data_IF_472616111814
#
_entry.id   IF_472616111814
#
_cell.length_a   1.000
_cell.length_b   1.000
_cell.length_c   1.000
_cell.angle_alpha   90.00
_cell.angle_beta   90.00
_cell.angle_gamma   90.00
#
_symmetry.space_group_name_H-M   'P 1'
#
loop_
_entity.id
_entity.type
_entity.pdbx_description
1 polymer ?
#
# COMPACT_ATOMS: atom_id res chain seq x y z
N UNK A 1 -6.47 15.60 -15.95
CA UNK A 1 -5.71 15.03 -15.03
C UNK A 1 -6.73 13.69 -14.60
N UNK A 2 -8.65 13.45 -15.03
CA UNK A 2 -8.62 12.09 -14.33
C UNK A 2 -8.29 11.15 -15.31
N UNK A 3 -7.83 11.25 -16.49
CA UNK A 3 -7.47 9.88 -17.14
C UNK A 3 -6.96 8.71 -16.44
N UNK A 4 -5.80 9.65 -15.80
CA UNK A 4 -4.22 8.89 -15.23
C UNK A 4 -5.22 7.89 -13.78
N UNK A 5 -6.16 8.64 -13.05
CA UNK A 5 -6.76 7.63 -12.06
C UNK A 5 -7.92 6.61 -12.36
N UNK A 6 -8.06 6.79 -13.45
CA UNK A 6 -9.59 5.60 -13.61
C UNK A 6 -8.36 4.91 -14.52
N UNK A 7 -7.46 4.77 -14.79
CA UNK A 7 -6.92 3.21 -15.10
C UNK A 7 -5.78 2.57 -14.47
N UNK A 8 -6.45 1.68 -13.88
CA UNK A 8 -6.06 0.56 -12.59
C UNK A 8 -4.66 0.09 -13.06
N UNK A 9 -4.11 0.27 -14.44
CA UNK A 9 -2.72 -0.27 -14.69
C UNK A 9 -2.06 1.18 -14.42
N UNK A 10 -2.23 2.23 -14.76
CA UNK A 10 -1.50 3.58 -14.51
C UNK A 10 -1.00 3.58 -12.72
N UNK A 11 -1.82 3.75 -12.30
CA UNK A 11 -2.53 3.39 -10.74
C UNK A 11 -1.27 2.82 -10.19
N UNK A 12 -1.46 1.29 -10.22
CA UNK A 12 -0.33 0.43 -10.30
C UNK A 12 1.02 0.30 -10.38
N UNK A 13 1.61 0.94 -11.86
CA UNK A 13 2.58 1.34 -12.35
C UNK A 13 3.23 2.29 -11.05
N UNK A 14 2.94 3.54 -11.62
CA UNK A 14 2.79 4.80 -10.39
C UNK A 14 3.10 4.23 -9.18
N UNK A 15 2.58 3.59 -8.03
CA UNK A 15 2.07 3.43 -6.83
C UNK A 15 3.69 1.99 -6.58
N UNK A 16 3.93 1.44 -7.26
CA UNK A 16 5.00 0.78 -6.79
C UNK A 16 6.16 1.68 -7.21
N UNK A 17 6.57 2.20 -8.25
CA UNK A 17 7.55 3.55 -7.98
C UNK A 17 7.66 4.83 -7.13
N UNK A 18 6.65 5.03 -6.77
CA UNK A 18 6.51 5.94 -5.50
C UNK A 18 7.08 5.18 -3.98
N UNK A 19 6.92 3.61 -4.02
CA UNK A 19 7.05 2.99 -3.09
C UNK A 19 8.53 2.46 -3.46
N UNK A 20 9.10 2.22 -3.97
CA UNK A 20 10.75 1.91 -4.17
C UNK A 20 11.47 3.80 -4.23
N UNK A 21 11.29 4.55 -4.67
CA UNK A 21 11.12 5.92 -4.28
C UNK A 21 11.29 6.78 -3.44
N UNK A 22 10.51 6.33 -2.41
CA UNK A 22 10.57 6.65 -1.07
C UNK A 22 11.08 5.49 -0.27
N UNK A 23 11.81 4.64 -0.38
CA UNK A 23 12.12 3.65 0.09
C UNK A 23 13.86 4.01 -0.17
N UNK A 24 14.03 3.89 -1.31
CA UNK A 24 15.74 4.79 -1.98
C UNK A 24 15.99 6.23 -1.46
N UNK A 25 14.91 7.07 -0.68
CA UNK A 25 15.09 8.36 0.09
C UNK A 25 15.71 7.63 1.24
N UNK A 26 14.72 6.94 2.08
CA UNK A 26 14.98 6.59 3.08
C UNK A 26 16.24 5.56 3.21
N UNK A 27 16.81 4.82 2.47
CA UNK A 27 18.15 3.62 2.16
C UNK A 27 19.16 5.40 2.18
N UNK A 28 19.29 6.16 1.25
CA UNK A 28 20.23 7.38 1.09
C UNK A 28 20.18 8.07 2.25
N UNK A 29 19.49 7.87 3.06
CA UNK A 29 19.60 9.19 4.36
C UNK A 29 19.99 8.36 5.43
N UNK A 30 20.12 7.08 5.34
CA UNK A 30 20.54 6.18 6.55
C UNK A 30 21.79 5.64 6.02
N UNK A 31 22.28 5.72 5.07
CA UNK A 31 23.67 5.05 4.56
C UNK A 31 24.38 6.31 4.56
N UNK A 32 24.06 7.31 3.95
CA UNK A 32 24.63 8.97 3.88
C UNK A 32 24.99 9.53 5.73
N UNK A 33 24.31 8.89 6.62
CA UNK A 33 24.13 9.46 8.11
C UNK A 33 25.60 8.40 8.41
N UNK A 34 25.28 7.32 8.40
CA UNK A 34 26.32 6.52 9.10
C UNK A 34 27.95 6.53 8.44
N UNK A 35 28.18 6.76 6.83
CA UNK A 35 29.29 6.86 6.46
C UNK A 35 30.05 7.85 7.21
N UNK A 36 29.66 9.12 7.52
CA UNK A 36 29.78 10.58 8.08
C UNK A 36 29.71 10.37 9.55
N UNK A 37 30.48 9.28 10.70
CA UNK A 37 29.90 9.62 11.69
C UNK A 37 31.06 10.71 12.28
N UNK A 38 31.19 11.48 13.95
CA UNK A 38 31.67 12.52 14.77
C UNK A 38 33.16 11.86 14.65
N UNK A 39 33.58 10.88 14.51
CA UNK A 39 34.64 10.83 14.47
C UNK A 39 35.72 10.48 13.15
N UNK A 40 36.54 11.39 12.62
CA UNK A 40 37.05 11.04 11.34
C UNK A 40 37.91 9.81 10.96
N UNK A 41 38.29 9.28 11.99
CA UNK A 41 39.11 7.87 11.95
C UNK A 41 38.03 6.62 11.52
N UNK A 42 37.10 6.43 12.08
CA UNK A 42 35.61 5.87 11.61
C UNK A 42 35.09 5.98 10.36
N UNK A 43 35.27 6.84 9.54
CA UNK A 43 34.58 6.51 8.01
C UNK A 43 34.97 5.40 7.25
N UNK A 44 33.80 4.69 7.50
CA UNK A 44 33.93 3.63 6.75
C UNK A 44 32.77 3.63 5.35
N UNK A 45 32.98 3.20 4.36
CA UNK A 45 32.17 3.13 3.05
C UNK A 45 31.50 2.27 3.20
N UNK A 46 29.99 2.11 3.45
CA UNK A 46 28.89 0.77 3.30
C UNK A 46 28.86 -0.03 2.33
N UNK A 47 29.42 -0.97 2.13
CA UNK A 47 29.08 -1.80 0.74
C UNK A 47 28.02 -2.86 1.00
N UNK A 48 26.95 -2.73 0.75
CA UNK A 48 25.60 -3.87 1.03
C UNK A 48 26.39 -5.16 0.57
N UNK A 49 26.17 -6.31 1.11
CA UNK A 49 26.62 -7.25 0.32
C UNK A 49 25.22 -7.98 0.03
N UNK A 50 25.43 -8.81 -0.87
CA UNK A 50 24.62 -9.88 -1.41
C UNK A 50 23.05 -10.33 -0.35
N UNK A 51 23.73 -10.82 1.09
CA UNK A 51 22.77 -11.25 1.94
C UNK A 51 21.60 -9.95 2.98
N UNK A 52 22.54 -8.73 2.61
CA UNK A 52 21.39 -7.24 2.86
C UNK A 52 20.17 -7.39 1.82
N UNK A 53 20.55 -7.16 0.41
CA UNK A 53 19.54 -7.22 -0.29
C UNK A 53 18.81 -8.96 -0.55
N UNK A 54 19.20 -10.04 -0.22
CA UNK A 54 18.49 -11.04 0.14
C UNK A 54 17.67 -11.19 1.51
N UNK A 55 18.08 -10.34 2.09
CA UNK A 55 17.34 -10.18 4.02
C UNK A 55 16.10 -9.24 3.21
N UNK A 56 16.51 -8.28 2.50
CA UNK A 56 15.15 -7.23 2.09
C UNK A 56 14.09 -7.56 1.16
N UNK A 57 14.48 -8.51 0.56
CA UNK A 57 13.66 -9.14 -0.25
C UNK A 57 13.09 -10.16 0.61
N UNK A 58 13.81 -10.99 1.32
CA UNK A 58 13.44 -11.72 2.29
C UNK A 58 11.79 -11.39 3.51
N UNK A 59 12.25 -9.86 3.77
CA UNK A 59 10.79 -9.45 4.54
C UNK A 59 10.13 -9.46 3.77
N UNK A 60 10.16 -9.01 2.32
CA UNK A 60 8.55 -8.86 1.25
C UNK A 60 8.44 -9.75 0.99
N UNK A 61 8.91 -10.89 0.90
CA UNK A 61 8.68 -12.11 0.63
C UNK A 61 8.01 -12.97 1.74
N UNK A 62 8.04 -12.42 2.91
CA UNK A 62 7.89 -12.88 4.03
C UNK A 62 6.28 -12.21 4.77
N UNK A 63 6.43 -10.81 4.35
CA UNK A 63 5.39 -10.42 4.29
C UNK A 63 4.13 -10.69 3.30
N UNK A 64 4.28 -11.11 2.30
CA UNK A 64 3.46 -11.50 1.06
C UNK A 64 3.51 -13.16 1.20
N UNK A 65 4.05 -13.70 2.38
CA UNK A 65 3.71 -14.96 2.36
C UNK A 65 2.29 -15.11 3.85
N UNK A 66 2.65 -14.02 4.96
CA UNK A 66 1.98 -13.92 5.48
C UNK A 66 0.42 -12.90 5.07
N UNK A 67 0.77 -12.37 4.28
CA UNK A 67 -0.82 -11.15 3.22
C UNK A 67 -1.68 -13.03 2.79
N UNK A 68 -0.69 -13.72 2.23
CA UNK A 68 -1.58 -14.42 0.83
C UNK A 68 -2.51 -15.49 2.46
N UNK A 69 -1.30 -16.06 3.49
CA UNK A 69 -1.92 -17.12 4.53
C UNK A 69 -2.93 -16.13 5.35
N UNK A 70 -2.91 -14.86 5.34
CA UNK A 70 -4.15 -13.99 6.42
C UNK A 70 -5.28 -13.92 4.56
N UNK A 71 -5.30 -13.67 3.68
CA UNK A 71 -6.18 -13.88 2.82
C UNK A 71 -7.03 -14.68 2.85
N UNK A 72 -6.54 -15.89 2.50
CA UNK A 72 -6.45 -17.57 2.68
C UNK A 72 -7.66 -18.17 4.28
N UNK A 73 -7.19 -17.68 5.16
CA UNK A 73 -7.98 -18.28 6.27
C UNK A 73 -8.97 -17.32 7.27
N UNK A 74 -8.66 -15.86 6.20
CA UNK A 74 -9.40 -14.72 7.20
C UNK A 74 -9.94 -14.28 6.07
N UNK A 75 -11.62 -13.67 6.66
CA UNK A 75 -12.16 -13.00 5.30
C UNK A 75 -11.40 -11.27 5.10
N UNK A 76 -11.00 -10.90 4.28
CA UNK A 76 -10.42 -9.78 3.74
C UNK A 76 -11.22 -8.68 3.76
N UNK A 77 -12.68 -9.01 3.94
CA UNK A 77 -13.62 -7.63 4.04
C UNK A 77 -14.50 -8.15 5.06
N UNK A 78 -14.92 -6.49 6.06
CA UNK A 78 -15.73 -6.93 7.02
C UNK A 78 -17.37 -7.03 6.55
N UNK A 79 -17.42 -8.36 6.81
CA UNK A 79 -19.04 -8.76 5.95
C UNK A 79 -20.46 -7.58 7.48
N UNK A 80 -20.21 -7.05 8.61
CA UNK A 80 -20.70 -6.39 9.41
C UNK A 80 -21.06 -5.19 8.53
N UNK A 81 -19.69 -4.51 8.54
CA UNK A 81 -20.18 -3.41 7.39
C UNK A 81 -20.68 -3.18 5.64
N UNK A 82 -20.65 -4.36 5.20
CA UNK A 82 -20.98 -4.54 3.80
C UNK A 82 -22.41 -4.95 4.31
N UNK A 83 -23.16 -4.82 4.90
CA UNK A 83 -24.60 -5.57 5.33
C UNK A 83 -25.12 -4.12 5.25
N UNK A 84 -24.29 -3.52 6.17
CA UNK A 84 -24.98 -1.83 6.61
C UNK A 84 -25.15 -1.08 5.11
N UNK A 85 -23.58 -1.14 4.56
CA UNK A 85 -23.56 -0.16 3.21
C UNK A 85 -25.02 -0.81 2.42
N UNK A 86 -24.78 -2.06 2.35
CA UNK A 86 -26.28 -2.89 1.60
C UNK A 86 -27.23 -1.90 1.65
N UNK A 87 -27.92 -2.21 3.11
CA UNK A 87 -28.96 -1.81 3.33
C UNK A 87 -29.10 -0.16 3.05
N UNK A 88 -28.30 0.87 3.79
CA UNK A 88 -28.44 1.73 3.13
C UNK A 88 -28.45 2.40 1.42
N UNK A 89 -28.23 1.21 0.79
CA UNK A 89 -28.13 1.67 -0.44
C UNK A 89 -29.44 1.61 -1.02
N UNK A 90 -30.17 0.06 -0.79
CA UNK A 90 -31.33 -0.22 -0.62
C UNK A 90 -32.62 1.01 -0.27
N UNK A 91 -32.38 1.66 0.80
CA UNK A 91 -33.07 2.22 1.40
C UNK A 91 -32.59 3.84 0.62
N UNK A 92 -31.99 4.52 0.37
CA UNK A 92 -31.77 5.01 -0.67
C UNK A 92 -32.55 5.06 -1.84
N UNK A 93 -32.80 3.94 -2.85
CA UNK A 93 -33.00 3.41 -4.19
C UNK A 93 -34.58 3.54 -3.48
N UNK A 94 -34.79 3.10 -2.56
CA UNK A 94 -36.33 3.06 -2.10
C UNK A 94 -36.83 4.29 -2.06
N UNK A 95 -36.61 5.33 -1.34
CA UNK A 95 -36.92 6.40 -1.31
C UNK A 95 -36.87 7.24 -2.37
N UNK A 96 -36.07 7.05 -3.14
CA UNK A 96 -35.74 7.89 -4.67
C UNK A 96 -36.98 7.37 -5.15
N UNK A 97 -37.20 6.00 -5.21
CA UNK A 97 -38.13 5.67 -6.38
C UNK A 97 -39.83 6.35 -5.56
N UNK A 98 -39.83 6.37 -4.27
CA UNK A 98 -41.28 6.63 -3.51
C UNK A 98 -41.07 8.42 -3.95
N UNK A 99 -40.32 9.10 -3.93
CA UNK A 99 -40.13 10.65 -4.45
C UNK A 99 -40.80 10.71 -6.04
N UNK A 100 -40.37 9.86 -7.01
CA UNK A 100 -40.85 9.70 -8.27
C UNK A 100 -41.82 9.22 -8.18
N UNK A 101 -42.90 8.76 -7.27
CA UNK A 101 -43.88 8.10 -7.43
C UNK A 101 -45.12 9.31 -7.20
N UNK A 102 -44.85 10.14 -5.88
CA UNK A 102 -45.39 10.57 -5.64
C UNK A 102 -45.60 12.17 -6.12
N UNK A 103 -44.79 12.68 -7.12
CA UNK A 103 -44.02 13.49 -7.70
C UNK A 103 -45.46 13.67 -9.43
N UNK A 104 -46.04 12.67 -9.73
CA UNK A 104 -46.81 13.22 -10.66
C UNK A 104 -48.30 12.73 -10.36
#
# INVERSE_FOLDING_TARGET
MEKIRSSPWAVFCISILINVGMWSERFVIVVTALSRDFLPGSWRMYYPTWVDIGLFVGTVGFFFMLFLLFTRFFPVISIAEVKTLVYEMERKEYDLKKGTSYGA
#
